data_IF_108378699458
#
_entry.id   IF_108378699458
#
_cell.length_a   1.000
_cell.length_b   1.000
_cell.length_c   1.000
_cell.angle_alpha   90.00
_cell.angle_beta   90.00
_cell.angle_gamma   90.00
#
_symmetry.space_group_name_H-M   'P 1'
#
loop_
_entity.id
_entity.type
_entity.pdbx_description
1 polymer ?
#
# COMPACT_ATOMS: atom_id res chain seq x y z
N UNK A 1 21.65 59.93 38.57
CA UNK A 1 21.89 58.69 38.86
C UNK A 1 20.29 57.85 38.92
N UNK A 2 20.24 57.26 37.60
CA UNK A 2 18.56 57.15 36.87
C UNK A 2 19.55 54.80 37.19
N UNK A 3 18.65 54.56 37.64
CA UNK A 3 18.73 52.68 37.95
C UNK A 3 17.74 52.61 37.02
N UNK A 4 18.21 51.83 35.92
CA UNK A 4 17.13 50.76 34.89
C UNK A 4 17.27 50.03 35.43
N UNK A 5 15.90 49.34 35.75
CA UNK A 5 15.48 47.72 36.57
C UNK A 5 15.05 47.08 34.64
N UNK A 6 15.86 46.26 34.93
CA UNK A 6 15.83 45.01 33.82
C UNK A 6 14.30 44.55 34.27
N UNK A 7 13.85 44.19 33.54
CA UNK A 7 12.58 43.63 33.11
C UNK A 7 12.83 42.31 32.74
N UNK A 8 13.18 41.17 33.10
CA UNK A 8 13.39 39.95 33.21
C UNK A 8 12.50 39.22 32.34
N UNK A 9 12.39 39.32 30.81
CA UNK A 9 11.59 39.05 30.02
C UNK A 9 11.27 37.50 30.53
N UNK A 10 10.36 36.91 31.04
CA UNK A 10 10.10 35.64 31.45
C UNK A 10 9.19 34.35 30.31
N UNK A 11 10.35 33.57 29.66
CA UNK A 11 10.30 33.09 28.45
C UNK A 11 9.08 32.09 28.72
N UNK A 12 7.83 32.18 28.01
CA UNK A 12 7.03 31.35 28.37
C UNK A 12 7.03 30.61 27.23
N UNK A 13 7.23 29.52 27.20
CA UNK A 13 7.25 28.54 26.72
C UNK A 13 5.73 28.01 25.98
N UNK A 14 6.15 27.85 24.68
CA UNK A 14 4.52 28.08 24.39
C UNK A 14 3.94 27.02 24.35
N UNK A 15 3.29 26.99 24.95
CA UNK A 15 2.12 25.83 25.66
C UNK A 15 2.05 25.06 23.68
N UNK A 16 2.15 23.59 24.15
CA UNK A 16 1.92 22.60 22.86
C UNK A 16 0.37 22.83 22.75
N UNK A 17 -0.27 23.44 21.60
CA UNK A 17 -1.52 23.58 20.87
C UNK A 17 -1.81 22.11 20.74
N UNK A 18 -2.91 21.55 21.11
CA UNK A 18 -3.50 20.63 20.72
C UNK A 18 -4.13 20.42 19.44
N UNK A 19 -3.27 19.51 18.66
CA UNK A 19 -3.48 19.36 17.45
C UNK A 19 -5.70 19.13 16.90
N UNK A 20 -6.07 19.76 16.33
CA UNK A 20 -7.68 19.55 16.28
C UNK A 20 -7.74 18.13 15.33
N UNK A 21 -8.95 17.35 14.96
CA UNK A 21 -9.54 16.77 14.57
C UNK A 21 -9.07 16.55 12.70
N UNK A 22 -9.41 17.95 12.79
CA UNK A 22 -9.10 18.62 10.99
C UNK A 22 -7.45 18.35 10.48
N UNK A 23 -7.21 19.04 11.84
CA UNK A 23 -5.57 18.70 11.38
C UNK A 23 -4.68 17.67 11.57
N UNK A 24 -5.49 16.49 12.43
CA UNK A 24 -5.19 15.49 12.27
C UNK A 24 -5.38 14.45 11.19
N UNK A 25 -6.58 14.52 10.97
CA UNK A 25 -7.23 14.23 9.01
C UNK A 25 -5.96 14.83 8.14
N UNK A 26 -5.72 15.62 7.89
CA UNK A 26 -4.99 16.27 6.82
C UNK A 26 -3.40 15.22 6.89
N UNK A 27 -3.19 15.43 8.04
CA UNK A 27 -1.77 14.84 8.35
C UNK A 27 -1.59 13.31 8.03
N UNK A 28 -2.59 12.60 8.29
CA UNK A 28 -2.70 11.38 7.94
C UNK A 28 -3.10 11.07 7.06
N UNK A 29 -3.74 11.82 5.80
CA UNK A 29 -3.57 11.68 4.56
C UNK A 29 -2.53 11.91 3.48
N UNK A 30 -2.00 13.20 3.89
CA UNK A 30 -1.00 13.47 3.67
C UNK A 30 0.54 11.91 4.01
N UNK A 31 0.34 11.61 4.89
CA UNK A 31 1.31 10.64 5.39
C UNK A 31 0.78 9.43 4.09
N UNK A 32 -0.21 8.92 4.00
CA UNK A 32 -0.71 8.03 3.02
C UNK A 32 -0.72 8.11 1.17
N UNK A 33 -0.83 9.43 1.16
CA UNK A 33 -0.34 9.92 -0.10
C UNK A 33 0.89 9.49 -0.48
N UNK A 34 1.45 10.26 0.63
CA UNK A 34 3.48 9.79 0.45
C UNK A 34 4.01 8.74 0.47
N UNK A 35 3.17 7.80 0.83
CA UNK A 35 3.76 6.07 1.25
C UNK A 35 3.16 5.55 -0.36
N UNK A 36 2.10 5.98 -0.95
CA UNK A 36 0.93 5.44 -2.42
C UNK A 36 2.29 6.15 -3.58
N UNK A 37 2.50 7.37 -3.16
CA UNK A 37 3.67 7.62 -4.50
C UNK A 37 4.88 6.89 -4.27
N UNK A 38 5.74 6.11 -3.60
CA UNK A 38 6.68 5.33 -3.27
C UNK A 38 6.11 3.93 -4.09
N UNK A 39 4.81 3.51 -3.46
CA UNK A 39 4.31 2.14 -4.24
C UNK A 39 3.89 2.33 -5.47
N UNK A 40 3.49 2.95 -5.96
CA UNK A 40 2.60 3.16 -7.39
C UNK A 40 3.50 2.90 -8.39
N UNK A 41 4.50 3.70 -8.56
CA UNK A 41 6.17 2.94 -9.46
C UNK A 41 5.65 2.01 -9.56
N UNK A 42 6.08 0.70 -8.54
CA UNK A 42 6.37 -0.49 -8.51
C UNK A 42 5.40 -1.24 -9.20
N UNK A 43 3.94 -0.61 -8.95
CA UNK A 43 2.72 -1.73 -9.55
C UNK A 43 2.86 -1.20 -11.16
N UNK A 44 2.70 0.33 -11.71
CA UNK A 44 2.82 0.69 -12.82
C UNK A 44 4.21 -0.33 -13.48
N UNK A 45 5.36 0.16 -13.49
CA UNK A 45 6.47 -1.30 -13.57
C UNK A 45 5.83 -2.39 -14.13
N UNK A 46 5.26 -3.23 -13.11
CA UNK A 46 4.79 -4.85 -13.03
C UNK A 46 3.79 -4.74 -14.45
N UNK A 47 2.52 -4.05 -14.40
CA UNK A 47 1.66 -3.41 -15.17
C UNK A 47 1.85 -3.46 -16.51
N UNK A 48 3.15 -2.53 -16.67
CA UNK A 48 3.50 -1.95 -18.10
C UNK A 48 4.22 -3.24 -18.74
N UNK A 49 4.94 -4.20 -17.76
CA UNK A 49 5.81 -5.31 -18.10
C UNK A 49 4.59 -6.54 -18.36
N UNK A 50 3.23 -6.66 -17.69
CA UNK A 50 2.91 -7.51 -18.27
C UNK A 50 1.89 -6.86 -19.51
N UNK A 51 1.71 -6.07 -19.34
CA UNK A 51 1.19 -5.88 -20.87
C UNK A 51 1.73 -5.69 -22.25
N UNK A 52 3.27 -6.02 -22.20
CA UNK A 52 3.77 -6.52 -23.58
C UNK A 52 4.21 -7.83 -23.42
N UNK A 53 3.86 -9.04 -22.61
CA UNK A 53 3.90 -10.27 -22.37
C UNK A 53 3.58 -11.06 -23.52
N UNK A 54 2.18 -10.78 -23.96
CA UNK A 54 1.25 -11.36 -25.33
C UNK A 54 2.51 -10.92 -26.59
N UNK A 55 3.00 -10.12 -26.28
CA UNK A 55 3.47 -9.68 -27.82
C UNK A 55 5.22 -10.26 -27.73
N UNK A 56 5.44 -11.23 -26.99
CA UNK A 56 7.05 -11.67 -27.15
C UNK A 56 6.52 -13.27 -27.22
N UNK A 57 7.94 -13.40 -28.43
CA UNK A 57 7.81 -14.93 -29.39
C UNK A 57 7.32 -15.97 -28.17
N UNK A 58 7.36 -15.96 -26.36
CA UNK A 58 7.41 -17.32 -26.33
C UNK A 58 5.98 -17.07 -24.93
N UNK A 59 5.01 -16.14 -25.73
CA UNK A 59 3.59 -16.36 -24.95
C UNK A 59 2.89 -17.32 -25.99
N UNK A 60 3.55 -17.80 -27.08
CA UNK A 60 2.60 -18.90 -27.87
C UNK A 60 2.90 -20.07 -27.65
N UNK A 61 4.17 -20.30 -26.51
CA UNK A 61 4.31 -21.35 -25.76
C UNK A 61 3.55 -21.98 -24.36
N UNK A 62 3.10 -21.06 -23.61
CA UNK A 62 2.06 -20.99 -22.85
C UNK A 62 1.01 -22.18 -23.48
N UNK A 63 0.99 -22.99 -21.97
CA UNK A 63 -0.61 -23.67 -22.02
C UNK A 63 -1.91 -22.93 -22.29
N UNK A 64 -3.07 -23.49 -22.11
CA UNK A 64 -4.34 -22.80 -21.70
C UNK A 64 -4.62 -22.03 -20.36
N UNK A 65 -4.19 -23.21 -19.09
CA UNK A 65 -3.80 -22.80 -17.74
C UNK A 65 -3.20 -21.25 -17.77
N UNK A 66 -1.50 -21.85 -18.44
CA UNK A 66 -0.88 -20.14 -18.13
C UNK A 66 -1.81 -19.05 -18.81
N UNK A 67 -2.14 -19.50 -19.80
CA UNK A 67 -2.67 -18.33 -20.48
C UNK A 67 -4.06 -17.66 -19.69
N UNK A 68 -4.62 -18.12 -19.20
CA UNK A 68 -5.68 -18.12 -18.30
C UNK A 68 -5.07 -16.92 -16.89
N UNK A 69 -4.08 -18.00 -16.14
CA UNK A 69 -3.39 -17.40 -14.93
C UNK A 69 -2.67 -16.05 -15.33
N UNK A 70 -1.91 -16.01 -16.51
CA UNK A 70 -1.40 -14.82 -16.63
C UNK A 70 -2.53 -13.84 -17.19
N UNK A 71 -3.95 -14.09 -17.47
CA UNK A 71 -4.94 -12.93 -17.78
C UNK A 71 -5.34 -12.51 -16.36
N UNK A 72 -5.47 -13.50 -15.46
CA UNK A 72 -6.01 -13.39 -14.05
C UNK A 72 -4.73 -12.46 -13.24
N UNK A 73 -3.43 -12.75 -13.70
CA UNK A 73 -2.39 -11.74 -12.80
C UNK A 73 -2.65 -9.92 -13.29
N UNK A 74 -2.79 -10.23 -14.81
CA UNK A 74 -3.08 -8.92 -15.80
C UNK A 74 -4.18 -7.96 -14.95
N UNK A 75 -5.12 -8.80 -14.44
CA UNK A 75 -6.45 -8.36 -13.70
C UNK A 75 -5.79 -7.55 -12.78
N UNK A 76 -5.75 -8.67 -11.99
CA UNK A 76 -5.45 -8.25 -10.38
C UNK A 76 -4.17 -7.69 -10.34
N UNK A 77 -3.23 -7.31 -11.25
CA UNK A 77 -2.44 -6.25 -11.20
C UNK A 77 -3.18 -4.63 -11.40
N UNK A 78 -3.71 -4.92 -12.38
CA UNK A 78 -5.35 -3.40 -13.12
C UNK A 78 -5.91 -2.96 -11.62
N UNK A 79 -6.52 -4.55 -11.26
CA UNK A 79 -7.61 -3.53 -9.85
C UNK A 79 -6.99 -3.42 -8.53
N UNK A 80 -5.43 -4.01 -8.43
CA UNK A 80 -4.67 -3.16 -7.80
C UNK A 80 -3.91 -2.01 -7.74
N UNK A 81 -4.02 -1.74 -8.81
CA UNK A 81 -3.61 -0.26 -9.21
C UNK A 81 -4.63 1.12 -9.10
N UNK A 82 -5.78 0.46 -9.65
CA UNK A 82 -7.18 1.17 -9.12
C UNK A 82 -7.27 1.50 -7.99
N UNK A 83 -7.49 0.50 -6.86
CA UNK A 83 -7.33 0.45 -5.78
C UNK A 83 -6.28 1.38 -5.11
N UNK A 84 -5.16 1.64 -5.38
CA UNK A 84 -4.05 2.30 -4.74
C UNK A 84 -3.94 3.87 -5.20
N UNK A 85 -4.67 4.12 -6.51
CA UNK A 85 -5.10 5.55 -7.03
C UNK A 85 -6.35 5.99 -6.64
N UNK A 86 -7.05 5.28 -6.04
CA UNK A 86 -8.03 5.88 -5.37
C UNK A 86 -8.34 6.83 -4.50
N UNK A 87 -7.34 6.76 -3.33
CA UNK A 87 -7.05 7.58 -2.61
C UNK A 87 -6.88 9.01 -3.04
N UNK A 88 -5.73 9.09 -4.03
CA UNK A 88 -5.48 10.55 -4.60
C UNK A 88 -6.89 11.05 -5.74
N UNK A 89 -7.73 10.11 -6.13
CA UNK A 89 -9.07 10.53 -7.11
C UNK A 89 -9.77 11.12 -6.02
N UNK A 90 -9.78 9.92 -4.87
CA UNK A 90 -11.57 10.83 -3.73
C UNK A 90 -11.12 12.07 -3.19
N UNK A 91 -9.26 12.27 -2.86
CA UNK A 91 -9.17 13.21 -2.00
C UNK A 91 -9.10 14.54 -3.08
N UNK A 92 -8.74 14.35 -4.60
CA UNK A 92 -9.21 15.47 -5.52
C UNK A 92 -10.63 15.51 -5.64
N UNK A 93 -11.24 14.83 -5.79
CA UNK A 93 -12.81 14.85 -5.89
C UNK A 93 -13.27 15.60 -4.33
N UNK A 94 -13.22 15.33 -3.47
CA UNK A 94 -14.13 15.39 -2.12
C UNK A 94 -13.30 16.69 -1.50
N UNK A 95 -12.38 17.38 -1.88
CA UNK A 95 -10.86 18.06 -1.53
C UNK A 95 -12.33 19.29 -0.64
N UNK A 96 -13.39 19.75 -1.05
CA UNK A 96 -14.49 20.78 -0.44
C UNK A 96 -14.91 20.35 0.42
N UNK A 97 -15.43 19.13 0.89
CA UNK A 97 -16.64 18.34 1.36
C UNK A 97 -15.90 18.25 3.28
N UNK A 98 -16.20 18.55 3.98
CA UNK A 98 -16.51 18.71 5.57
C UNK A 98 -15.94 17.25 6.04
N UNK A 99 -15.91 15.85 5.40
CA UNK A 99 -15.93 14.93 6.09
C UNK A 99 -14.63 14.37 5.58
N UNK A 100 -13.69 14.88 6.75
CA UNK A 100 -12.10 14.56 6.32
C UNK A 100 -11.85 13.07 6.81
N UNK A 101 -12.45 12.61 8.11
CA UNK A 101 -12.24 11.56 8.34
C UNK A 101 -12.75 10.31 8.03
N UNK A 102 -13.71 10.48 7.45
CA UNK A 102 -14.51 9.53 6.77
C UNK A 102 -13.79 8.81 5.58
N UNK A 103 -12.88 10.14 4.84
CA UNK A 103 -12.22 9.79 3.71
C UNK A 103 -10.97 8.85 4.05
N UNK A 104 -10.18 9.64 4.91
CA UNK A 104 -9.23 8.72 5.50
C UNK A 104 -9.39 7.27 5.57
N UNK A 105 -10.37 7.07 6.42
CA UNK A 105 -10.65 5.80 6.37
C UNK A 105 -11.28 5.09 5.51
N UNK A 106 -11.95 5.02 4.21
CA UNK A 106 -11.93 4.73 2.92
C UNK A 106 -10.91 4.79 2.40
N UNK A 107 -9.85 5.72 2.44
CA UNK A 107 -8.77 5.96 1.57
C UNK A 107 -7.51 4.60 2.57
N UNK A 108 -7.83 4.21 3.63
CA UNK A 108 -6.86 3.41 4.09
C UNK A 108 -7.60 1.86 3.77
N UNK A 109 -8.57 2.06 3.74
CA UNK A 109 -9.02 0.44 3.15
C UNK A 109 -8.74 0.16 2.04
N UNK A 110 -8.78 1.41 1.27
CA UNK A 110 -8.57 0.71 -0.20
C UNK A 110 -7.28 0.36 -0.48
N UNK A 111 -6.44 1.19 0.32
CA UNK A 111 -5.24 1.34 0.08
C UNK A 111 -4.56 -0.35 0.58
N UNK A 112 -5.31 -0.79 1.37
CA UNK A 112 -4.92 -2.35 2.25
C UNK A 112 -5.49 -3.21 1.03
N UNK A 113 -6.70 -2.82 0.75
CA UNK A 113 -7.49 -3.83 -0.64
C UNK A 113 -5.79 -3.86 -1.34
N UNK A 114 -6.13 -2.95 -2.11
CA UNK A 114 -4.62 -2.66 -2.86
C UNK A 114 -3.89 -3.34 -3.10
N UNK A 115 -2.79 -3.14 -1.95
CA UNK A 115 -1.50 -3.76 -1.51
C UNK A 115 -1.92 -5.41 -1.31
N UNK A 116 -3.10 -6.05 -0.42
CA UNK A 116 -3.57 -7.50 -0.96
C UNK A 116 -3.66 -7.93 -2.23
N UNK A 117 -4.12 -7.50 -3.07
CA UNK A 117 -4.62 -7.71 -4.27
C UNK A 117 -3.22 -7.79 -5.01
N UNK A 118 -2.39 -7.01 -4.64
CA UNK A 118 -0.97 -6.78 -5.34
C UNK A 118 -0.15 -7.68 -4.86
N UNK A 119 -0.38 -7.98 -3.76
CA UNK A 119 0.51 -9.67 -3.50
C UNK A 119 -0.04 -10.72 -3.80
N UNK A 120 -1.45 -10.62 -4.38
CA UNK A 120 -2.10 -12.02 -4.83
C UNK A 120 -1.51 -11.72 -6.42
N UNK A 121 -1.56 -10.44 -7.26
CA UNK A 121 -0.66 -10.45 -8.11
C UNK A 121 1.03 -11.19 -8.56
N UNK A 122 1.78 -10.51 -7.49
CA UNK A 122 2.84 -10.93 -7.82
C UNK A 122 3.28 -12.06 -7.36
N UNK A 123 2.32 -13.18 -6.59
CA UNK A 123 2.43 -14.41 -5.97
C UNK A 123 1.54 -14.99 -7.53
N UNK A 124 0.83 -14.65 -7.86
CA UNK A 124 0.54 -15.59 -9.34
C UNK A 124 1.23 -15.39 -10.30
N UNK A 125 1.91 -13.89 -10.42
CA UNK A 125 2.87 -14.11 -11.26
C UNK A 125 4.25 -14.50 -10.98
N UNK A 126 4.52 -15.03 -10.22
CA UNK A 126 5.95 -15.94 -9.38
C UNK A 126 5.22 -17.29 -10.02
N UNK A 127 4.13 -17.41 -9.12
CA UNK A 127 3.49 -18.91 -10.18
C UNK A 127 3.45 -19.43 -11.66
N UNK A 128 3.36 -18.36 -12.48
CA UNK A 128 3.17 -18.92 -13.85
C UNK A 128 4.47 -18.64 -14.60
N UNK A 129 5.55 -18.33 -13.83
CA UNK A 129 7.12 -17.98 -14.34
C UNK A 129 7.91 -19.27 -13.68
N UNK A 130 7.31 -20.13 -12.78
CA UNK A 130 7.65 -21.12 -12.46
C UNK A 130 7.35 -21.86 -12.70
N UNK A 131 6.33 -22.16 -12.94
CA UNK A 131 4.82 -23.02 -13.20
C UNK A 131 5.75 -23.03 -14.84
N UNK A 132 5.78 -22.55 -15.57
CA UNK A 132 6.82 -22.33 -16.91
C UNK A 132 8.07 -23.16 -17.12
N UNK A 133 8.52 -22.90 -15.86
CA UNK A 133 10.52 -22.98 -16.35
C UNK A 133 10.94 -24.72 -15.53
N UNK A 134 9.83 -25.17 -13.97
CA UNK A 134 10.14 -25.94 -13.70
C UNK A 134 8.71 -27.24 -13.27
N UNK A 135 7.87 -26.82 -13.78
CA UNK A 135 6.57 -27.19 -13.69
C UNK A 135 6.40 -28.45 -12.19
N UNK A 136 5.03 -28.77 -12.00
CA UNK A 136 4.83 -29.60 -10.53
C UNK A 136 5.63 -29.35 -9.49
N UNK A 137 5.92 -30.42 -8.36
CA UNK A 137 6.18 -29.74 -7.10
C UNK A 137 7.47 -28.77 -6.67
N UNK A 138 8.02 -28.30 -7.59
CA UNK A 138 8.81 -27.09 -7.58
C UNK A 138 8.33 -25.90 -7.63
N UNK A 139 7.72 -25.92 -8.48
CA UNK A 139 6.60 -24.95 -9.16
C UNK A 139 6.01 -24.42 -8.11
N UNK A 140 4.91 -25.15 -7.24
CA UNK A 140 4.46 -24.68 -5.87
C UNK A 140 5.03 -24.35 -4.96
N UNK A 141 6.31 -24.81 -4.45
CA UNK A 141 7.27 -24.65 -3.75
C UNK A 141 7.18 -23.24 -3.67
N UNK A 142 8.14 -22.77 -4.87
CA UNK A 142 8.74 -21.36 -5.00
C UNK A 142 7.34 -20.52 -4.80
N UNK A 143 6.54 -20.87 -5.23
CA UNK A 143 5.19 -20.00 -4.78
C UNK A 143 4.36 -20.23 -3.68
N UNK A 144 4.58 -21.17 -2.50
CA UNK A 144 4.07 -21.46 -1.34
C UNK A 144 5.48 -20.42 -0.69
N UNK A 145 6.46 -20.38 -0.85
CA UNK A 145 7.21 -19.85 0.18
C UNK A 145 6.96 -18.14 -0.45
N UNK A 146 6.75 -17.40 -1.64
CA UNK A 146 6.52 -15.97 -2.01
C UNK A 146 5.01 -15.73 -1.28
N UNK A 147 4.24 -16.58 -1.13
CA UNK A 147 3.02 -15.86 -0.79
C UNK A 147 2.96 -16.25 0.75
N UNK A 148 3.88 -16.63 1.36
CA UNK A 148 4.15 -16.99 2.82
C UNK A 148 4.92 -16.12 3.05
N UNK A 149 5.88 -15.30 2.42
CA UNK A 149 6.65 -14.76 2.50
C UNK A 149 6.31 -12.94 2.18
N UNK A 150 4.54 -12.82 1.79
CA UNK A 150 3.74 -11.54 1.91
C UNK A 150 3.22 -12.18 3.30
N UNK A 151 2.50 -13.11 3.25
CA UNK A 151 1.83 -13.43 4.24
C UNK A 151 2.18 -12.60 5.62
N UNK A 152 3.71 -13.24 6.13
CA UNK A 152 4.28 -12.65 7.10
C UNK A 152 5.15 -11.52 6.97
N UNK A 153 5.05 -10.85 5.64
CA UNK A 153 5.43 -9.30 6.35
C UNK A 153 4.69 -8.03 6.31
N UNK A 154 3.66 -8.87 5.92
CA UNK A 154 2.45 -7.66 5.38
C UNK A 154 1.41 -8.00 6.18
N UNK A 155 0.88 -9.05 6.63
CA UNK A 155 -0.51 -9.51 7.41
C UNK A 155 0.59 -10.05 9.16
N UNK A 156 0.87 -10.94 8.90
CA UNK A 156 1.42 -11.72 10.35
C UNK A 156 2.10 -10.45 11.24
N UNK A 157 2.91 -9.97 11.21
CA UNK A 157 3.83 -9.19 11.60
C UNK A 157 3.19 -8.02 12.40
N UNK A 158 2.21 -7.55 11.36
CA UNK A 158 1.69 -6.01 11.89
C UNK A 158 0.38 -6.51 12.82
N UNK A 159 -0.03 -7.31 12.88
CA UNK A 159 -1.17 -8.25 13.28
C UNK A 159 -0.33 -8.59 15.18
N UNK A 160 0.61 -9.13 14.94
CA UNK A 160 1.31 -9.73 16.35
C UNK A 160 1.62 -8.04 16.73
N UNK A 161 2.23 -7.53 16.33
CA UNK A 161 2.27 -5.89 17.02
C UNK A 161 1.16 -5.06 17.66
N UNK A 162 0.08 -4.81 16.64
CA UNK A 162 -0.71 -5.13 17.33
C UNK A 162 -1.82 -5.53 18.38
N UNK A 163 -1.34 -6.22 18.42
CA UNK A 163 -2.16 -7.63 19.54
C UNK A 163 -1.26 -7.07 21.16
N UNK A 164 0.32 -6.89 20.99
CA UNK A 164 1.20 -6.59 21.70
C UNK A 164 0.73 -4.53 22.13
N UNK A 165 0.60 -3.71 21.43
CA UNK A 165 0.08 -2.64 21.87
C UNK A 165 -1.43 -3.02 22.83
N UNK A 166 -2.11 -3.47 22.52
CA UNK A 166 -3.55 -3.85 23.46
C UNK A 166 -3.53 -4.28 24.43
N UNK A 167 -2.41 -5.18 24.93
CA UNK A 167 -1.67 -5.69 26.18
C UNK A 167 -1.34 -5.08 27.02
N UNK A 168 -0.35 -3.90 25.98
CA UNK A 168 0.16 -2.55 26.81
C UNK A 168 -0.75 -1.82 27.61
N UNK A 169 -1.69 -1.53 27.11
CA UNK A 169 -3.30 -0.16 27.40
C UNK A 169 -3.96 -0.94 28.24
N UNK A 170 -4.09 -2.44 29.06
CA UNK A 170 -4.97 -3.12 29.50
C UNK A 170 -3.80 -3.16 31.46
#
# INVERSE_FOLDING_TARGET
MATQSRQTAKGSTPAKRRETKAERADRNMGELLQELRVALPGVQILFAFLLTVPFAQGFNMLNGDQRELYFGVLMATALSTALLIAPTAHHRLLFRQRDKEHLVKISNRLTIAGLLVLAIAITGAVLLIADFLFQGAQAAIFTVVAALFFVVLWVVMPLIRRAQLKESER
#
